data_IF_516764707763
#
_entry.id   IF_516764707763
#
_cell.length_a   1.000
_cell.length_b   1.000
_cell.length_c   1.000
_cell.angle_alpha   90.00
_cell.angle_beta   90.00
_cell.angle_gamma   90.00
#
_symmetry.space_group_name_H-M   'P 1'
#
loop_
_entity.id
_entity.type
_entity.pdbx_description
1 polymer ?
#
# COMPACT_ATOMS: atom_id res chain seq x y z
N UNK A 1 -9.06 13.80 -5.90
CA UNK A 1 -7.82 13.01 -5.47
C UNK A 1 -8.54 11.07 -4.94
N UNK A 2 -7.88 9.79 -5.50
CA UNK A 2 -8.29 8.72 -5.94
C UNK A 2 -8.78 8.05 -4.33
N UNK A 3 -9.66 7.42 -3.73
CA UNK A 3 -9.87 6.84 -2.33
C UNK A 3 -9.37 6.21 -2.30
N UNK A 4 -7.96 5.65 -1.78
CA UNK A 4 -7.06 4.04 -0.85
C UNK A 4 -8.12 3.47 -0.48
N UNK A 5 -7.79 2.10 -1.10
CA UNK A 5 -8.56 0.80 -0.89
C UNK A 5 -7.70 -0.37 -0.42
N UNK A 6 -8.60 -0.78 0.65
CA UNK A 6 -8.07 -2.73 1.12
C UNK A 6 -8.24 -3.06 -0.51
N UNK A 7 -6.94 -4.14 -0.96
CA UNK A 7 -6.92 -4.78 -1.77
C UNK A 7 -5.78 -3.57 -2.70
N UNK A 8 -5.99 -2.62 -2.76
CA UNK A 8 -4.85 -1.78 -3.41
C UNK A 8 -3.32 -2.80 -3.88
N UNK A 9 -3.11 -2.79 -5.25
CA UNK A 9 -1.55 -3.03 -4.63
C UNK A 9 -0.26 -1.72 -4.62
N UNK A 10 0.44 -2.11 -4.33
CA UNK A 10 1.42 -0.34 -3.86
C UNK A 10 2.92 -1.50 -4.02
N UNK A 11 3.68 -0.13 -4.29
CA UNK A 11 5.26 -0.52 -4.39
C UNK A 11 5.78 0.69 -3.39
N UNK A 12 7.06 0.35 -2.69
CA UNK A 12 7.42 1.74 -1.97
C UNK A 12 8.41 2.24 -2.67
N UNK A 13 8.23 3.73 -2.64
CA UNK A 13 9.17 4.63 -3.62
C UNK A 13 10.87 4.58 -4.10
N UNK A 14 11.41 4.02 -2.82
CA UNK A 14 12.83 3.50 -2.22
C UNK A 14 12.91 2.24 -2.45
N UNK A 15 12.69 1.23 -2.13
CA UNK A 15 12.67 0.11 -2.91
C UNK A 15 11.44 -0.76 -3.51
N UNK A 16 12.21 -1.63 -4.41
CA UNK A 16 11.60 -2.28 -5.34
C UNK A 16 10.33 -3.63 -4.55
N UNK A 17 9.84 -2.72 -3.40
CA UNK A 17 9.08 -3.62 -2.83
C UNK A 17 7.77 -3.87 -2.62
N UNK A 18 6.89 -4.57 -3.19
CA UNK A 18 5.71 -4.24 -3.28
C UNK A 18 4.58 -5.07 -2.63
N UNK A 19 3.53 -4.80 -2.41
CA UNK A 19 2.66 -5.45 -1.32
C UNK A 19 1.02 -4.89 -1.33
N UNK A 20 0.42 -5.41 -0.87
CA UNK A 20 -1.14 -4.98 -1.00
C UNK A 20 -1.71 -3.82 0.68
N UNK A 21 -2.68 -3.10 0.38
CA UNK A 21 -2.79 -2.76 1.25
C UNK A 21 -4.12 -3.77 1.82
N UNK A 22 -3.93 -4.18 3.28
CA UNK A 22 -4.78 -4.88 4.17
C UNK A 22 -5.85 -3.87 4.78
N UNK A 23 -5.37 -2.88 5.46
CA UNK A 23 -6.59 -1.97 6.42
C UNK A 23 -5.95 -0.72 5.91
N UNK A 24 -6.96 -0.10 5.71
CA UNK A 24 -7.07 1.49 6.16
C UNK A 24 -6.83 2.26 7.71
N UNK A 25 -6.36 2.35 8.02
CA UNK A 25 -6.32 2.69 9.64
C UNK A 25 -6.50 4.39 9.56
N UNK A 26 -6.39 5.23 8.53
CA UNK A 26 -7.17 6.76 8.54
C UNK A 26 -6.35 7.03 7.30
N UNK A 27 -6.38 8.10 7.20
CA UNK A 27 -5.65 9.12 5.91
C UNK A 27 -4.30 9.04 5.93
N UNK A 28 -3.75 8.51 6.87
CA UNK A 28 -1.93 8.86 7.61
C UNK A 28 -1.46 7.42 7.84
N UNK A 29 -2.28 6.56 7.41
CA UNK A 29 -1.74 5.23 8.05
C UNK A 29 -2.19 4.10 7.28
N UNK A 30 -1.58 3.54 6.47
CA UNK A 30 -2.07 2.16 5.92
C UNK A 30 -1.42 0.84 6.36
N UNK A 31 -2.03 -0.08 6.58
CA UNK A 31 -1.82 -1.46 6.83
C UNK A 31 -1.46 -2.25 5.63
N UNK A 32 -0.44 -2.42 5.39
CA UNK A 32 0.29 -3.13 4.14
C UNK A 32 0.82 -4.75 4.62
N UNK A 33 0.48 -5.56 3.52
CA UNK A 33 1.30 -6.85 4.02
C UNK A 33 1.92 -6.79 2.46
N UNK A 34 3.46 -7.15 2.50
CA UNK A 34 4.55 -7.13 1.25
C UNK A 34 4.87 -8.52 1.18
N UNK A 35 4.89 -8.71 -0.16
CA UNK A 35 5.59 -10.11 -0.80
C UNK A 35 6.22 -11.02 0.01
N UNK A 36 7.16 -9.97 0.85
CA UNK A 36 7.78 -11.41 1.78
C UNK A 36 6.87 -12.25 2.56
N UNK A 37 5.92 -11.53 2.72
CA UNK A 37 5.00 -11.69 3.95
C UNK A 37 4.79 -10.92 5.39
N UNK A 38 5.45 -9.67 5.24
CA UNK A 38 5.57 -9.43 6.01
C UNK A 38 4.60 -8.16 6.57
N UNK A 39 4.12 -7.71 7.68
CA UNK A 39 3.03 -6.29 7.64
C UNK A 39 3.79 -5.24 7.69
N UNK A 40 3.27 -4.17 7.86
CA UNK A 40 3.89 -2.95 8.12
C UNK A 40 2.71 -1.73 8.37
N UNK A 41 2.95 -0.96 9.13
CA UNK A 41 1.81 0.57 9.08
C UNK A 41 3.26 1.37 8.42
N UNK A 42 2.45 1.91 7.10
CA UNK A 42 3.00 3.21 6.26
C UNK A 42 2.37 4.27 6.10
N UNK A 43 2.75 5.46 6.06
CA UNK A 43 2.47 6.75 4.57
C UNK A 43 1.55 6.28 3.57
N UNK A 44 0.59 6.65 3.44
CA UNK A 44 0.20 6.77 1.79
C UNK A 44 0.78 7.47 0.91
N UNK A 45 1.91 8.37 1.24
CA UNK A 45 2.83 8.86 0.69
C UNK A 45 3.95 8.17 0.37
N UNK A 46 4.37 7.59 1.57
CA UNK A 46 5.58 6.63 1.02
C UNK A 46 5.88 5.56 0.07
N UNK A 47 4.05 5.53 -0.78
CA UNK A 47 4.16 4.01 -1.11
C UNK A 47 3.50 4.71 -2.81
N UNK A 48 3.85 3.80 -4.23
CA UNK A 48 3.12 4.41 -5.44
C UNK A 48 2.31 2.93 -5.33
N UNK A 49 0.65 3.75 -5.97
CA UNK A 49 -0.33 2.37 -6.06
C UNK A 49 -0.02 2.23 -7.72
N UNK A 50 -0.09 0.46 -7.61
CA UNK A 50 0.11 0.53 -8.68
C UNK A 50 -1.43 0.02 -9.35
N UNK A 51 -1.60 0.59 -11.02
CA UNK A 51 -3.16 0.63 -11.10
C UNK A 51 -3.70 -1.02 -11.22
N UNK A 52 -4.61 -1.39 -10.74
CA UNK A 52 -5.42 -2.40 -11.04
C UNK A 52 -5.82 -2.09 -12.20
N UNK A 53 -5.83 -3.31 -13.47
CA UNK A 53 -5.99 -3.32 -14.97
C UNK A 53 -7.34 -3.48 -14.51
N UNK A 54 -8.36 -3.09 -15.07
CA UNK A 54 -9.86 -2.94 -15.19
C UNK A 54 -10.55 -3.93 -16.12
#
# INVERSE_FOLDING_TARGET
MSQVKVGDKVEMFDESHQGIVTEVQSEFCLLITWDDGQTGHVHPLDVKYLASKS
#
